data_IF_201265973590
#
_entry.id   IF_201265973590
#
_cell.length_a   1.000
_cell.length_b   1.000
_cell.length_c   1.000
_cell.angle_alpha   90.00
_cell.angle_beta   90.00
_cell.angle_gamma   90.00
#
_symmetry.space_group_name_H-M   'P 1'
#
loop_
_entity.id
_entity.type
_entity.pdbx_description
1 polymer ?
#
# COMPACT_ATOMS: atom_id res chain seq x y z
N UNK A 1 -56.99 9.44 -30.93
CA UNK A 1 -56.08 10.32 -29.68
C UNK A 1 -55.13 9.53 -29.20
N UNK A 2 -54.32 8.37 -29.23
CA UNK A 2 -53.47 6.82 -28.53
C UNK A 2 -52.04 7.06 -29.17
N UNK A 3 -50.84 8.55 -28.80
CA UNK A 3 -49.65 8.44 -29.23
C UNK A 3 -48.80 9.19 -28.56
N UNK A 4 -48.28 9.34 -27.33
CA UNK A 4 -47.83 9.95 -26.77
C UNK A 4 -47.41 9.31 -25.28
N UNK A 5 -47.35 8.16 -24.48
CA UNK A 5 -47.04 8.08 -23.19
C UNK A 5 -46.51 6.56 -22.58
N UNK A 6 -45.53 6.55 -23.85
CA UNK A 6 -44.74 5.36 -23.47
C UNK A 6 -43.14 5.50 -23.98
N UNK A 7 -42.23 6.38 -23.56
CA UNK A 7 -41.05 6.50 -23.96
C UNK A 7 -40.15 7.10 -22.99
N UNK A 8 -40.57 7.25 -21.98
CA UNK A 8 -39.65 8.09 -21.01
C UNK A 8 -39.18 7.17 -19.65
N UNK A 9 -39.05 6.07 -19.49
CA UNK A 9 -38.57 5.23 -18.20
C UNK A 9 -37.88 3.90 -18.77
N UNK A 10 -37.25 4.42 -19.81
CA UNK A 10 -36.01 2.88 -20.04
C UNK A 10 -34.24 4.01 -20.02
N UNK A 11 -34.39 5.12 -19.34
CA UNK A 11 -32.99 5.52 -19.60
C UNK A 11 -32.28 6.08 -18.35
N UNK A 12 -32.60 4.90 -17.52
CA UNK A 12 -31.94 5.43 -15.89
C UNK A 12 -31.37 3.99 -15.58
N UNK A 13 -30.82 3.23 -16.21
CA UNK A 13 -30.39 2.05 -15.98
C UNK A 13 -28.66 1.88 -16.58
N UNK A 14 -28.55 2.36 -16.53
CA UNK A 14 -26.76 2.95 -16.85
C UNK A 14 -25.83 3.85 -16.03
N UNK A 15 -24.72 3.17 -15.59
CA UNK A 15 -23.97 3.93 -14.66
C UNK A 15 -24.04 3.97 -13.02
N UNK A 16 -24.17 2.53 -12.90
CA UNK A 16 -23.55 1.99 -11.24
C UNK A 16 -22.22 1.63 -11.76
N UNK A 17 -21.56 2.42 -11.83
CA UNK A 17 -20.02 2.45 -11.58
C UNK A 17 -19.84 2.17 -10.13
N UNK A 18 -19.04 0.73 -9.66
CA UNK A 18 -18.79 0.71 -8.12
C UNK A 18 -17.53 1.77 -7.93
N UNK A 19 -18.11 2.97 -7.40
CA UNK A 19 -17.22 3.67 -6.44
C UNK A 19 -16.48 2.82 -5.43
N UNK A 20 -15.34 2.41 -5.56
CA UNK A 20 -14.73 1.96 -4.38
C UNK A 20 -14.38 2.69 -3.77
N UNK A 21 -15.52 3.39 -2.89
CA UNK A 21 -15.41 3.94 -1.64
C UNK A 21 -13.49 3.57 -0.93
N UNK A 22 -13.64 4.58 -0.71
CA UNK A 22 -11.93 4.39 0.58
C UNK A 22 -12.18 3.97 1.43
N UNK A 23 -11.36 2.84 1.65
CA UNK A 23 -11.87 2.12 2.86
C UNK A 23 -10.90 1.88 3.47
N UNK A 24 -11.62 2.87 4.85
CA UNK A 24 -10.63 2.98 6.02
C UNK A 24 -11.01 1.53 7.07
N UNK A 25 -9.79 1.11 7.44
CA UNK A 25 -9.33 -0.13 8.62
C UNK A 25 -9.38 0.29 9.68
N UNK A 26 -9.66 0.01 10.59
CA UNK A 26 -8.94 0.40 12.41
C UNK A 26 -7.53 -0.52 11.85
N UNK A 27 -6.61 0.45 12.80
CA UNK A 27 -5.47 0.23 12.55
C UNK A 27 -4.50 1.11 14.02
N UNK A 28 -3.12 0.33 14.27
CA UNK A 28 -2.22 1.44 14.68
C UNK A 28 -1.43 1.97 13.59
N UNK A 29 -1.02 3.25 13.82
CA UNK A 29 0.29 3.89 12.88
C UNK A 29 1.34 4.10 14.30
N UNK A 30 2.61 4.15 13.67
CA UNK A 30 3.85 4.39 14.65
C UNK A 30 4.35 5.20 14.12
N UNK A 31 4.59 6.39 14.87
CA UNK A 31 4.98 7.56 14.40
C UNK A 31 7.15 7.47 14.50
N UNK A 32 7.48 8.37 13.56
CA UNK A 32 9.28 8.21 13.57
C UNK A 32 9.52 8.55 15.29
N UNK A 33 8.96 9.56 15.73
CA UNK A 33 9.67 9.68 16.99
C UNK A 33 9.18 8.46 17.83
N UNK A 34 8.61 7.32 17.54
CA UNK A 34 7.52 6.19 18.96
C UNK A 34 6.34 6.66 18.71
N UNK A 35 5.79 7.31 18.94
CA UNK A 35 4.34 7.61 19.17
C UNK A 35 3.43 7.01 18.26
N UNK A 36 2.52 6.19 19.42
CA UNK A 36 1.60 5.83 18.35
C UNK A 36 0.28 6.13 18.62
N UNK A 37 -0.25 6.26 17.01
CA UNK A 37 -1.73 6.88 17.37
C UNK A 37 -2.95 5.37 16.37
N UNK A 38 -3.82 5.02 17.41
CA UNK A 38 -4.44 4.75 17.05
C UNK A 38 -5.50 5.32 16.90
N UNK A 39 -6.47 4.60 15.41
CA UNK A 39 -7.52 4.90 14.97
C UNK A 39 -8.31 4.36 13.18
N UNK A 40 -8.44 5.31 12.15
CA UNK A 40 -8.41 4.83 10.70
C UNK A 40 -7.56 4.72 10.05
N UNK A 41 -7.06 3.55 9.14
CA UNK A 41 -5.91 3.64 8.47
C UNK A 41 -6.53 3.46 6.95
N UNK A 42 -6.77 4.62 5.73
CA UNK A 42 -6.94 4.26 4.43
C UNK A 42 -6.35 2.88 3.84
N UNK A 43 -6.79 1.81 3.76
CA UNK A 43 -6.56 0.61 2.89
C UNK A 43 -6.44 0.57 1.75
N UNK A 44 -6.12 1.21 0.51
CA UNK A 44 -5.86 1.34 -0.67
C UNK A 44 -5.27 -0.16 -1.38
N UNK A 45 -5.57 -1.38 -0.82
CA UNK A 45 -4.67 -2.28 -1.26
C UNK A 45 -3.73 -2.71 -1.71
N UNK A 46 -2.69 -1.78 -1.44
CA UNK A 46 -0.75 -1.50 -2.25
C UNK A 46 -0.37 -2.91 -2.32
N UNK A 47 -0.42 -2.97 -3.40
CA UNK A 47 0.70 -3.54 -4.48
C UNK A 47 2.14 -3.38 -3.90
N UNK A 48 2.18 -2.29 -4.35
CA UNK A 48 3.83 -1.59 -4.52
C UNK A 48 3.91 -0.71 -3.15
N UNK A 49 4.86 -0.45 -2.58
CA UNK A 49 4.69 0.62 -1.46
C UNK A 49 4.12 1.72 -1.52
N UNK A 50 3.40 2.05 -0.09
CA UNK A 50 2.90 3.31 -0.48
C UNK A 50 3.78 4.67 -0.47
N UNK A 51 3.18 5.67 -0.92
CA UNK A 51 4.08 7.01 -1.07
C UNK A 51 3.53 8.04 -0.17
N UNK A 52 1.95 7.66 0.65
CA UNK A 52 1.32 8.82 1.63
C UNK A 52 0.59 7.36 2.26
N UNK A 53 0.29 7.70 3.59
CA UNK A 53 -0.66 7.13 4.10
C UNK A 53 -1.68 8.16 4.52
N UNK A 54 -3.39 7.44 4.36
CA UNK A 54 -4.03 8.60 4.73
C UNK A 54 -4.90 7.97 6.64
N UNK A 55 -4.97 8.88 7.60
CA UNK A 55 -5.19 8.48 8.82
C UNK A 55 -6.28 9.10 9.27
N UNK A 56 -7.08 8.82 9.83
CA UNK A 56 -8.05 9.78 10.95
C UNK A 56 -8.28 8.67 12.52
N UNK A 57 -8.03 9.97 13.29
CA UNK A 57 -8.60 9.40 15.09
C UNK A 57 -9.88 8.74 14.79
N UNK A 58 -10.88 8.91 14.35
CA UNK A 58 -12.36 8.35 14.05
C UNK A 58 -12.72 8.45 12.50
N UNK A 59 -14.03 7.69 12.60
CA UNK A 59 -14.89 7.92 11.45
C UNK A 59 -15.10 8.97 11.04
N UNK A 60 -15.46 10.30 11.89
CA UNK A 60 -15.55 11.86 11.67
C UNK A 60 -15.13 12.56 11.50
N UNK A 61 -13.81 12.09 11.71
CA UNK A 61 -12.53 12.96 11.74
C UNK A 61 -12.02 13.39 10.67
N UNK A 62 -11.46 14.60 10.16
CA UNK A 62 -10.63 14.87 8.79
C UNK A 62 -9.52 13.97 8.93
N UNK A 63 -9.73 13.37 7.51
CA UNK A 63 -8.18 12.79 7.17
C UNK A 63 -6.36 13.46 7.27
N UNK A 64 -6.13 13.05 8.11
CA UNK A 64 -4.66 13.50 8.10
C UNK A 64 -3.54 12.55 7.27
N UNK A 65 -2.27 13.16 6.29
CA UNK A 65 -2.02 12.47 5.32
C UNK A 65 0.17 12.25 5.87
N UNK A 66 0.25 11.24 6.30
CA UNK A 66 1.77 10.83 6.61
C UNK A 66 2.54 10.80 5.54
N UNK A 67 3.53 11.06 5.54
CA UNK A 67 4.79 10.41 4.69
C UNK A 67 5.63 9.67 5.05
N UNK A 68 6.34 8.22 4.09
CA UNK A 68 6.66 6.93 5.06
C UNK A 68 7.96 7.45 5.76
N UNK A 69 8.71 7.90 5.95
CA UNK A 69 9.50 8.70 6.79
C UNK A 69 8.91 9.65 7.53
N UNK A 70 7.91 9.97 8.12
CA UNK A 70 6.84 10.26 9.23
C UNK A 70 6.78 8.85 9.93
N UNK A 71 6.86 8.20 9.73
CA UNK A 71 6.35 6.59 10.47
C UNK A 71 7.50 5.48 10.64
N UNK A 72 7.34 4.67 11.00
CA UNK A 72 8.17 3.55 11.86
C UNK A 72 7.52 2.53 11.31
N UNK A 73 6.05 2.15 11.33
CA UNK A 73 5.28 1.52 11.06
C UNK A 73 3.73 1.59 11.02
N UNK A 74 2.89 0.89 10.49
CA UNK A 74 1.62 0.50 10.67
C UNK A 74 1.03 -0.72 10.76
N UNK A 75 -0.07 -0.89 11.45
CA UNK A 75 -0.86 -2.06 11.02
C UNK A 75 -2.16 -1.97 11.09
N UNK A 76 -2.88 -2.85 10.20
CA UNK A 76 -4.19 -3.17 10.21
C UNK A 76 -4.57 -4.31 11.39
N UNK A 77 -5.78 -3.77 11.98
CA UNK A 77 -6.90 -5.27 12.87
C UNK A 77 -6.37 -6.60 12.33
N UNK A 78 -6.81 -6.25 10.52
CA UNK A 78 -6.66 -7.90 9.92
C UNK A 78 -5.71 -8.28 9.53
N UNK A 79 -4.12 -7.85 10.53
CA UNK A 79 -3.03 -8.78 10.39
C UNK A 79 -2.12 -8.17 9.26
N UNK A 80 -2.66 -7.07 8.18
CA UNK A 80 -1.64 -6.41 7.46
C UNK A 80 -0.54 -5.63 8.13
N UNK A 81 0.73 -5.90 7.86
CA UNK A 81 1.27 -4.20 8.67
C UNK A 81 2.41 -4.37 7.31
N UNK A 82 3.22 -2.90 7.66
CA UNK A 82 4.32 -2.29 7.16
C UNK A 82 5.20 -1.60 8.02
N UNK A 83 6.79 -1.94 7.67
CA UNK A 83 7.46 -1.03 8.14
C UNK A 83 7.98 0.00 7.68
N UNK A 84 8.70 0.95 7.90
CA UNK A 84 9.71 1.94 7.21
C UNK A 84 10.79 1.53 7.24
N UNK A 85 11.09 1.40 6.22
CA UNK A 85 12.88 0.21 6.18
C UNK A 85 13.88 1.20 5.30
N UNK A 86 14.93 1.14 5.51
CA UNK A 86 16.28 1.59 4.26
C UNK A 86 16.94 0.25 4.14
N UNK A 87 16.47 -0.03 2.15
CA UNK A 87 17.07 -1.31 1.97
C UNK A 87 17.48 -0.69 0.27
N UNK A 88 18.51 -1.87 0.23
CA UNK A 88 18.93 -1.89 -1.50
C UNK A 88 17.95 -2.50 -2.20
N UNK A 89 17.89 -1.89 -3.11
CA UNK A 89 16.41 -2.67 -4.30
C UNK A 89 17.23 -2.44 -5.67
N UNK A 90 17.13 -3.72 -6.33
CA UNK A 90 17.75 -3.88 -7.87
C UNK A 90 16.47 -3.22 -8.34
N UNK A 91 16.41 -1.98 -9.07
CA UNK A 91 15.56 -1.42 -9.64
C UNK A 91 15.42 -2.01 -11.23
N UNK A 92 16.48 -2.73 -11.91
CA UNK A 92 16.74 -3.67 -13.13
C UNK A 92 15.87 -4.91 -12.44
N UNK A 93 15.57 -5.23 -11.58
CA UNK A 93 15.34 -6.67 -11.16
C UNK A 93 13.49 -6.67 -12.42
N UNK A 94 13.44 -7.72 -13.34
CA UNK A 94 12.72 -8.21 -14.15
C UNK A 94 12.26 -9.75 -14.13
N UNK A 95 10.62 -10.26 -14.40
CA UNK A 95 10.24 -11.17 -14.31
C UNK A 95 9.37 -11.59 -15.35
N UNK A 96 9.05 -10.83 -16.34
CA UNK A 96 8.50 -11.05 -17.61
C UNK A 96 9.07 -10.88 -18.54
N UNK A 97 8.82 -12.21 -19.15
CA UNK A 97 10.41 -12.63 -20.52
C UNK A 97 9.98 -11.54 -21.46
N UNK A 98 9.24 -10.83 -21.66
CA UNK A 98 8.95 -10.17 -23.08
C UNK A 98 10.40 -8.87 -22.46
N UNK A 99 10.71 -8.42 -21.29
CA UNK A 99 11.46 -7.51 -21.20
C UNK A 99 12.67 -7.71 -20.27
N UNK A 100 12.92 -9.03 -20.07
CA UNK A 100 14.39 -9.55 -19.73
C UNK A 100 15.41 -8.51 -19.98
N UNK A 101 16.00 -7.62 -19.52
CA UNK A 101 17.72 -7.56 -19.79
C UNK A 101 18.38 -8.34 -20.42
N UNK A 102 19.05 -7.73 -21.53
CA UNK A 102 19.86 -8.96 -22.50
C UNK A 102 21.03 -8.93 -21.54
N UNK A 103 21.98 -9.55 -21.10
CA UNK A 103 22.93 -10.60 -20.54
C UNK A 103 22.38 -9.90 -19.06
N UNK A 104 24.11 -9.57 -17.80
CA UNK A 104 23.79 -9.67 -16.42
C UNK A 104 23.66 -7.48 -16.53
N UNK A 105 22.59 -7.23 -15.97
CA UNK A 105 22.21 -5.77 -16.03
C UNK A 105 21.77 -6.16 -14.57
N UNK A 106 22.07 -5.10 -13.26
CA UNK A 106 21.40 -4.89 -12.14
C UNK A 106 21.93 -3.34 -12.08
N UNK A 107 20.53 -2.81 -11.43
CA UNK A 107 20.68 -1.33 -10.80
C UNK A 107 20.07 -1.32 -9.32
N UNK A 108 20.70 -1.72 -8.50
CA UNK A 108 21.40 -1.71 -7.26
C UNK A 108 20.92 -0.71 -6.50
N UNK A 109 19.73 0.35 -5.92
CA UNK A 109 20.21 1.49 -5.37
C UNK A 109 19.66 1.10 -4.07
N UNK A 110 19.84 2.34 -3.09
CA UNK A 110 19.23 2.33 -1.71
C UNK A 110 17.31 2.98 -1.49
N UNK A 111 16.94 2.82 -1.51
CA UNK A 111 15.29 3.04 -1.32
C UNK A 111 14.58 3.00 0.38
N UNK A 112 14.00 4.11 0.63
CA UNK A 112 13.74 4.52 1.90
C UNK A 112 11.98 4.28 1.50
N UNK A 113 11.38 3.20 2.06
CA UNK A 113 10.11 2.97 2.28
C UNK A 113 9.22 2.11 2.97
N UNK A 114 8.17 1.94 2.53
CA UNK A 114 7.32 1.15 3.75
C UNK A 114 6.85 0.15 3.06
N UNK A 115 8.12 -0.76 3.37
CA UNK A 115 7.72 -2.21 3.46
C UNK A 115 6.42 -2.89 4.03
N UNK A 116 6.01 -4.28 3.29
CA UNK A 116 4.96 -5.00 3.87
C UNK A 116 5.78 -6.03 4.67
N UNK A 117 5.37 -6.40 5.76
CA UNK A 117 5.76 -7.06 6.42
C UNK A 117 4.86 -8.92 6.51
N UNK A 118 5.84 -9.83 6.05
CA UNK A 118 5.28 -11.30 5.79
C UNK A 118 4.47 -11.95 7.00
N UNK A 119 6.44 -11.58 7.65
CA UNK A 119 6.75 -12.59 8.96
C UNK A 119 7.88 -11.91 9.83
N UNK A 120 6.62 -11.67 11.21
CA UNK A 120 7.28 -10.92 12.41
C UNK A 120 8.22 -12.08 13.36
N UNK A 121 9.47 -11.92 13.69
CA UNK A 121 10.03 -12.54 14.60
C UNK A 121 11.45 -12.13 15.14
N UNK A 122 12.34 -12.96 15.86
CA UNK A 122 13.81 -12.96 15.74
C UNK A 122 14.55 -12.51 13.87
N UNK A 123 14.20 -13.31 12.75
CA UNK A 123 14.09 -13.00 11.69
C UNK A 123 12.71 -11.87 10.89
N UNK A 124 12.93 -10.98 10.63
CA UNK A 124 11.43 -10.16 9.63
C UNK A 124 12.01 -11.06 8.04
N UNK A 125 10.49 -11.12 7.43
CA UNK A 125 10.41 -11.35 6.05
C UNK A 125 9.69 -10.00 5.75
N UNK A 126 10.25 -9.40 5.02
CA UNK A 126 9.82 -8.40 4.25
C UNK A 126 9.27 -8.03 2.80
N UNK A 127 8.52 -7.83 2.14
CA UNK A 127 8.07 -7.79 0.88
C UNK A 127 8.25 -6.46 0.44
N UNK A 128 8.74 -5.97 -1.13
CA UNK A 128 8.67 -4.96 -1.42
C UNK A 128 8.56 -5.22 -3.43
N UNK A 129 7.05 -5.22 -3.74
CA UNK A 129 6.75 -5.12 -5.01
C UNK A 129 6.84 -3.45 -5.99
N UNK A 130 7.79 -3.49 -6.94
CA UNK A 130 7.76 -2.82 -7.59
C UNK A 130 7.66 -2.77 -9.05
N UNK A 131 7.13 -2.47 -10.54
CA UNK A 131 7.56 -3.02 -11.61
C UNK A 131 8.13 -3.58 -11.81
N UNK A 132 7.63 -4.93 -12.57
CA UNK A 132 8.55 -5.59 -12.70
C UNK A 132 8.94 -7.17 -12.15
N UNK A 133 9.42 -6.85 -10.70
CA UNK A 133 9.53 -7.52 -9.56
C UNK A 133 9.28 -7.54 -8.58
N UNK A 134 8.74 -8.53 -7.58
CA UNK A 134 9.33 -8.64 -6.17
C UNK A 134 10.51 -9.01 -5.54
N UNK A 135 10.98 -7.79 -4.75
CA UNK A 135 11.89 -8.36 -3.45
C UNK A 135 11.35 -8.72 -2.59
N UNK A 136 11.92 -9.96 -1.91
CA UNK A 136 11.86 -10.53 -0.71
C UNK A 136 13.21 -10.46 0.17
N UNK A 137 12.85 -9.60 1.32
CA UNK A 137 14.01 -9.05 2.15
C UNK A 137 14.18 -9.78 3.33
N UNK A 138 15.27 -10.50 4.21
CA UNK A 138 15.57 -11.19 5.36
C UNK A 138 15.87 -9.69 6.46
N UNK A 139 15.57 -9.29 7.37
CA UNK A 139 15.87 -8.30 8.30
C UNK A 139 16.08 -9.05 9.43
N UNK A 140 17.50 -9.48 10.27
CA UNK A 140 17.83 -9.30 11.07
C UNK A 140 17.70 -8.06 12.29
N UNK A 141 17.15 -7.98 14.02
CA UNK A 141 17.26 -6.71 15.04
C UNK A 141 18.83 -6.10 14.94
N UNK A 142 19.34 -7.62 15.13
CA UNK A 142 20.94 -6.95 15.34
C UNK A 142 22.36 -7.51 14.48
N UNK A 143 21.82 -7.50 13.01
CA UNK A 143 22.79 -7.26 12.34
C UNK A 143 22.46 -5.99 10.69
N UNK A 144 23.18 -5.55 10.54
CA UNK A 144 22.89 -4.34 9.64
C UNK A 144 22.82 -5.21 7.75
#
# INVERSE_FOLDING_TARGET
>A
MIRRLLGSLSCLYFLATPLRAQTYEPGLLVQANGDTLRGEIENSFWTEPPTFIHYRPTATSPSQLFQPRQLRALSFTGGRSFRYVIVPIDHAAETRLDRLPRGNYFEVRTDSLLAEVLLEGPAELLRVTRPGATHYLLRRPSQP
#
